data_IF_067501167737
#
_entry.id   IF_067501167737
#
_cell.length_a   1.000
_cell.length_b   1.000
_cell.length_c   1.000
_cell.angle_alpha   90.00
_cell.angle_beta   90.00
_cell.angle_gamma   90.00
#
_symmetry.space_group_name_H-M   'P 1'
#
loop_
_entity.id
_entity.type
_entity.pdbx_description
1 polymer ?
#
# COMPACT_ATOMS: atom_id res chain seq x y z
N UNK A 1 24.90 6.16 15.11
CA UNK A 1 24.90 5.99 13.70
C UNK A 1 24.52 4.84 13.68
N UNK A 2 24.01 3.47 13.79
CA UNK A 2 23.73 2.37 13.42
C UNK A 2 23.56 2.83 11.95
N UNK A 3 24.46 1.78 10.68
CA UNK A 3 24.45 1.98 9.83
C UNK A 3 23.29 0.52 9.25
N UNK A 4 22.34 1.46 8.58
CA UNK A 4 21.17 0.47 7.94
C UNK A 4 21.91 -0.37 7.14
N UNK A 5 21.79 -1.32 6.95
CA UNK A 5 22.16 -2.18 6.16
C UNK A 5 21.26 -1.94 4.79
N UNK A 6 22.07 -0.87 4.03
CA UNK A 6 21.41 -1.45 2.19
C UNK A 6 21.73 -2.45 1.95
N UNK A 7 20.42 -2.70 1.08
CA UNK A 7 20.79 -3.81 0.43
C UNK A 7 21.43 -4.01 -1.06
N UNK A 8 22.58 -4.19 -1.53
CA UNK A 8 23.56 -3.74 -2.78
C UNK A 8 22.46 -4.25 -3.76
N UNK A 9 22.61 -3.55 -5.14
CA UNK A 9 22.03 -4.08 -5.99
C UNK A 9 23.03 -5.12 -7.11
N UNK A 10 23.05 -6.37 -6.52
CA UNK A 10 23.64 -7.57 -7.32
C UNK A 10 23.16 -8.64 -7.99
N UNK A 11 24.13 -9.08 -8.92
CA UNK A 11 23.55 -10.47 -9.53
C UNK A 11 24.37 -11.68 -8.83
N UNK A 12 24.06 -12.62 -9.27
CA UNK A 12 24.46 -13.97 -8.48
C UNK A 12 24.50 -15.16 -9.06
N UNK A 13 25.65 -15.81 -9.42
CA UNK A 13 25.88 -17.11 -10.14
C UNK A 13 25.37 -18.35 -9.28
N UNK A 14 25.49 -19.46 -10.40
CA UNK A 14 25.07 -20.54 -9.56
C UNK A 14 25.50 -21.30 -8.55
N UNK A 15 26.65 -20.66 -8.24
CA UNK A 15 27.47 -21.33 -6.70
C UNK A 15 26.56 -21.17 -5.30
N UNK A 16 26.95 -19.52 -5.93
CA UNK A 16 26.36 -17.88 -4.33
C UNK A 16 24.62 -18.87 -4.06
N UNK A 17 23.57 -18.69 -5.49
CA UNK A 17 22.34 -19.21 -5.26
C UNK A 17 22.34 -20.30 -4.40
N UNK A 18 23.06 -21.86 -4.69
CA UNK A 18 23.67 -22.48 -3.82
C UNK A 18 23.84 -22.70 -2.54
N UNK A 19 24.79 -21.73 -2.55
CA UNK A 19 25.17 -21.82 -0.97
C UNK A 19 23.76 -20.81 -0.20
N UNK A 20 23.33 -19.87 -0.79
CA UNK A 20 22.17 -19.24 -0.30
C UNK A 20 20.76 -20.05 0.01
N UNK A 21 20.59 -20.74 -0.73
CA UNK A 21 19.29 -21.91 -0.59
C UNK A 21 19.70 -23.21 0.69
N UNK A 22 21.29 -23.53 0.37
CA UNK A 22 21.85 -23.92 1.57
C UNK A 22 21.31 -23.41 2.90
N UNK A 23 21.80 -22.10 2.77
CA UNK A 23 21.94 -21.74 4.06
C UNK A 23 19.97 -21.06 4.73
N UNK A 24 19.06 -21.25 3.25
CA UNK A 24 17.95 -20.94 4.11
C UNK A 24 17.17 -21.91 3.68
N UNK A 25 17.74 -23.13 3.84
CA UNK A 25 16.50 -24.10 3.88
C UNK A 25 15.70 -24.19 2.80
N UNK A 26 16.03 -23.56 1.55
CA UNK A 26 15.37 -23.87 0.51
C UNK A 26 15.22 -25.10 -0.79
N UNK A 27 14.15 -25.76 -0.85
CA UNK A 27 13.83 -26.70 -1.62
C UNK A 27 13.77 -26.45 -3.49
N UNK A 28 14.51 -25.14 -3.64
CA UNK A 28 14.16 -25.25 -4.90
C UNK A 28 15.53 -24.60 -5.72
N UNK A 29 16.21 -24.85 -6.56
CA UNK A 29 17.44 -24.27 -7.45
C UNK A 29 17.15 -23.45 -7.83
N UNK A 30 16.21 -22.27 -8.14
CA UNK A 30 16.10 -21.59 -8.52
C UNK A 30 15.00 -19.93 -7.62
N UNK A 31 16.35 -18.93 -7.51
CA UNK A 31 16.01 -17.94 -6.62
C UNK A 31 14.44 -17.85 -6.76
N UNK A 32 13.49 -17.23 -5.97
CA UNK A 32 12.53 -17.39 -5.40
C UNK A 32 12.27 -15.66 -5.30
N UNK A 33 11.05 -15.26 -6.09
CA UNK A 33 9.88 -14.29 -5.73
C UNK A 33 9.18 -14.15 -4.73
N UNK A 34 9.39 -15.12 -3.74
CA UNK A 34 8.59 -15.16 -2.27
C UNK A 34 7.49 -15.23 -2.54
N UNK A 35 6.87 -15.81 -4.00
CA UNK A 35 5.01 -16.23 -3.99
C UNK A 35 4.49 -14.54 -4.64
N UNK A 36 5.36 -13.40 -4.77
CA UNK A 36 4.54 -11.86 -5.20
C UNK A 36 4.69 -11.78 -6.86
N UNK A 37 5.26 -12.40 -7.09
CA UNK A 37 5.06 -12.49 -9.21
C UNK A 37 3.67 -12.51 -9.54
N UNK A 38 3.32 -11.28 -9.76
CA UNK A 38 2.21 -11.35 -10.38
C UNK A 38 1.93 -11.34 -11.96
N UNK A 39 3.10 -10.82 -12.86
CA UNK A 39 3.05 -10.92 -13.93
C UNK A 39 4.83 -11.09 -14.62
N UNK A 40 5.39 -11.60 -15.55
CA UNK A 40 6.14 -11.26 -16.02
C UNK A 40 6.18 -11.57 -17.56
N UNK A 41 7.31 -10.84 -18.42
CA UNK A 41 7.73 -11.14 -19.84
C UNK A 41 9.34 -9.96 -20.04
N UNK A 42 9.46 -10.19 -21.11
CA UNK A 42 11.07 -9.51 -21.45
C UNK A 42 11.23 -8.38 -21.33
N UNK A 43 10.06 -7.00 -21.36
CA UNK A 43 10.37 -5.99 -21.02
C UNK A 43 9.96 -5.39 -19.55
N UNK A 44 9.20 -6.31 -18.92
CA UNK A 44 8.61 -5.92 -17.59
C UNK A 44 8.39 -7.00 -16.55
N UNK A 45 8.34 -6.69 -15.23
CA UNK A 45 7.60 -7.39 -14.12
C UNK A 45 6.68 -7.21 -13.29
N UNK A 46 5.70 -7.72 -12.74
CA UNK A 46 4.88 -6.94 -11.67
C UNK A 46 4.81 -7.40 -10.64
N UNK A 47 5.64 -7.10 -9.70
CA UNK A 47 5.34 -7.05 -8.16
C UNK A 47 4.26 -7.08 -7.14
N UNK A 48 3.47 -8.08 -6.64
CA UNK A 48 2.63 -7.83 -6.08
C UNK A 48 2.80 -7.46 -4.74
N UNK A 49 2.50 -6.34 -3.95
CA UNK A 49 2.77 -5.48 -2.78
C UNK A 49 1.33 -6.11 -2.13
N UNK A 50 1.32 -7.39 -1.63
CA UNK A 50 0.25 -7.81 -0.61
C UNK A 50 0.93 -7.41 1.27
N UNK A 51 0.12 -6.77 1.55
CA UNK A 51 0.20 -6.31 3.17
C UNK A 51 -0.92 -7.46 3.65
N UNK A 52 -0.19 -8.85 3.55
CA UNK A 52 -1.38 -10.11 4.15
C UNK A 52 -1.87 -9.93 5.04
N UNK A 53 -2.12 -8.89 6.19
CA UNK A 53 -2.67 -8.44 6.90
C UNK A 53 -3.62 -7.66 6.55
N UNK A 54 -4.17 -7.19 5.43
CA UNK A 54 -5.24 -6.12 5.00
C UNK A 54 -6.17 -6.61 4.53
N UNK A 55 -6.13 -7.64 4.12
CA UNK A 55 -7.42 -8.03 3.22
C UNK A 55 -8.58 -8.44 4.24
N UNK A 56 -8.38 -9.34 5.44
CA UNK A 56 -9.18 -9.96 6.60
C UNK A 56 -9.43 -8.11 6.99
N UNK A 57 -8.46 -7.39 7.50
CA UNK A 57 -8.68 -6.10 8.27
C UNK A 57 -10.10 -4.89 7.32
N UNK A 58 -9.37 -4.96 6.32
CA UNK A 58 -10.26 -4.13 5.10
C UNK A 58 -11.79 -5.15 5.78
N UNK A 59 -12.23 -6.23 5.32
CA UNK A 59 -13.49 -6.71 5.41
C UNK A 59 -13.80 -6.38 6.75
N UNK A 60 -13.11 -6.62 8.15
CA UNK A 60 -13.22 -6.28 9.45
C UNK A 60 -13.64 -5.12 9.69
N UNK A 61 -13.06 -4.15 8.97
CA UNK A 61 -13.17 -2.78 9.48
C UNK A 61 -14.59 -2.03 8.28
N UNK A 62 -14.73 -3.13 7.62
CA UNK A 62 -16.36 -2.50 6.60
C UNK A 62 -17.43 -3.24 8.06
N UNK A 63 -17.18 -4.35 8.36
CA UNK A 63 -18.37 -5.19 9.39
C UNK A 63 -18.35 -4.30 10.71
N UNK A 64 -17.06 -3.78 11.12
CA UNK A 64 -17.06 -3.19 12.51
C UNK A 64 -17.75 -1.66 11.99
N UNK A 65 -17.09 -0.92 11.25
CA UNK A 65 -17.25 0.58 11.05
C UNK A 65 -18.47 1.06 10.47
N UNK A 66 -19.17 -0.12 9.41
CA UNK A 66 -20.12 0.17 8.44
C UNK A 66 -21.65 0.32 9.34
N UNK A 67 -22.05 -0.63 10.39
CA UNK A 67 -23.08 -0.51 11.59
C UNK A 67 -23.32 1.13 12.10
N UNK A 68 -21.47 1.04 12.56
CA UNK A 68 -21.46 2.15 13.29
C UNK A 68 -22.19 3.56 12.79
N UNK A 69 -21.43 3.91 11.20
CA UNK A 69 -21.54 4.95 10.72
C UNK A 69 -22.91 4.86 10.35
N UNK A 70 -23.82 3.67 9.83
CA UNK A 70 -25.09 3.50 9.78
C UNK A 70 -26.23 4.41 10.87
N UNK A 71 -25.79 4.08 12.14
CA UNK A 71 -26.20 4.30 13.45
C UNK A 71 -25.91 5.71 13.90
N UNK A 72 -24.55 6.49 13.89
CA UNK A 72 -24.43 7.68 13.56
C UNK A 72 -25.30 8.80 12.41
N UNK A 73 -25.50 7.84 11.36
CA UNK A 73 -26.61 8.78 10.68
C UNK A 73 -27.90 8.91 11.40
N UNK A 74 -28.49 7.73 10.96
CA UNK A 74 -29.75 7.23 11.84
C UNK A 74 -29.92 8.26 13.14
N UNK A 75 -29.05 8.42 13.64
CA UNK A 75 -29.60 9.44 14.77
C UNK A 75 -29.57 10.39 14.95
N UNK A 76 -28.66 10.90 13.96
CA UNK A 76 -28.60 12.62 13.30
C UNK A 76 -30.12 12.77 13.05
N UNK A 77 -30.50 12.04 11.67
CA UNK A 77 -31.89 12.09 11.15
C UNK A 77 -32.41 12.05 11.94
N UNK A 78 -32.94 11.28 13.02
CA UNK A 78 -34.12 11.20 14.03
C UNK A 78 -33.89 12.12 14.51
N UNK A 79 -33.07 12.84 15.22
CA UNK A 79 -32.93 14.24 15.69
C UNK A 79 -33.46 15.46 14.76
N UNK A 80 -33.11 15.55 14.05
CA UNK A 80 -33.32 16.41 13.02
C UNK A 80 -35.21 15.77 12.50
N UNK A 81 -35.81 14.93 12.17
CA UNK A 81 -37.26 14.75 12.47
C UNK A 81 -38.06 15.03 13.67
N UNK A 82 -37.37 14.97 14.76
CA UNK A 82 -37.98 15.26 15.93
C UNK A 82 -38.04 16.44 16.45
N UNK A 83 -36.99 16.99 15.79
CA UNK A 83 -37.50 18.59 16.26
C UNK A 83 -37.56 19.29 14.63
N UNK A 84 -38.38 18.80 14.02
CA UNK A 84 -39.08 19.65 12.86
C UNK A 84 -40.40 19.33 13.26
N UNK A 85 -40.85 17.87 13.23
CA UNK A 85 -42.30 17.81 13.20
C UNK A 85 -42.87 17.28 14.16
N UNK A 86 -41.89 17.53 15.58
CA UNK A 86 -42.55 17.37 17.19
C UNK A 86 -42.22 19.02 17.67
N UNK A 87 -41.79 19.83 16.89
CA UNK A 87 -41.65 21.29 17.14
C UNK A 87 -41.88 21.67 18.46
N UNK A 88 -43.35 21.77 19.01
CA UNK A 88 -43.89 22.05 20.03
C UNK A 88 -43.59 21.55 21.18
N UNK A 89 -43.26 20.09 21.27
CA UNK A 89 -42.63 19.21 22.61
C UNK A 89 -41.49 19.52 22.67
N UNK A 90 -40.85 19.46 21.29
CA UNK A 90 -38.95 20.34 21.18
C UNK A 90 -38.97 21.57 22.43
N UNK A 91 -39.67 22.44 21.81
CA UNK A 91 -39.69 24.07 22.81
C UNK A 91 -39.52 23.88 24.52
N UNK A 92 -41.19 22.94 24.31
CA UNK A 92 -41.36 23.11 25.88
C UNK A 92 -40.18 21.97 26.55
N UNK A 93 -39.59 21.17 25.67
CA UNK A 93 -38.56 20.58 26.69
C UNK A 93 -37.01 21.72 26.78
N UNK A 94 -37.28 22.66 25.56
CA UNK A 94 -35.94 23.38 25.85
C UNK A 94 -36.40 24.80 26.94
N UNK A 95 -37.47 24.80 27.09
CA UNK A 95 -38.07 26.11 28.24
C UNK A 95 -37.53 25.30 29.78
N UNK A 96 -38.01 24.00 29.82
CA UNK A 96 -37.73 23.06 30.90
C UNK A 96 -36.78 22.66 31.21
N UNK A 97 -35.73 22.04 30.17
CA UNK A 97 -34.32 21.65 31.07
C UNK A 97 -33.50 22.15 29.64
N UNK A 98 -33.55 23.38 29.61
CA UNK A 98 -32.62 24.04 28.77
C UNK A 98 -30.92 23.36 28.80
N UNK A 99 -30.27 23.24 29.82
CA UNK A 99 -28.97 22.09 30.08
C UNK A 99 -29.44 21.23 29.57
N UNK A 100 -29.78 20.42 29.80
CA UNK A 100 -30.27 18.72 29.31
C UNK A 100 -30.27 18.77 27.82
N UNK A 101 -30.67 19.73 26.77
CA UNK A 101 -30.80 19.86 25.91
C UNK A 101 -30.20 20.63 25.27
N UNK A 102 -29.09 21.21 25.58
CA UNK A 102 -27.77 21.88 25.00
C UNK A 102 -26.51 20.87 24.93
N UNK A 103 -26.78 20.18 25.92
CA UNK A 103 -25.37 18.80 26.23
C UNK A 103 -26.23 18.07 25.23
N UNK A 104 -27.29 17.43 25.00
CA UNK A 104 -27.74 17.08 23.66
C UNK A 104 -27.30 17.35 22.07
N UNK A 105 -27.69 18.78 21.97
CA UNK A 105 -27.04 19.43 20.67
C UNK A 105 -25.61 19.08 20.84
N UNK A 106 -24.95 19.60 21.79
CA UNK A 106 -23.51 19.14 21.57
C UNK A 106 -22.98 17.47 21.15
N UNK A 107 -23.90 16.93 21.62
CA UNK A 107 -23.42 15.68 21.55
C UNK A 107 -23.77 15.14 20.14
N UNK A 108 -25.20 15.92 19.23
CA UNK A 108 -25.44 15.84 18.42
C UNK A 108 -24.06 16.04 17.27
N UNK A 109 -23.86 17.35 17.01
CA UNK A 109 -22.84 18.05 16.57
C UNK A 109 -21.28 16.59 16.53
N UNK A 110 -21.37 16.10 17.90
CA UNK A 110 -20.31 15.52 17.71
C UNK A 110 -20.44 14.14 17.29
N UNK A 111 -21.87 13.79 17.10
CA UNK A 111 -22.28 12.37 16.64
C UNK A 111 -22.58 12.66 14.75
N UNK A 112 -22.32 13.93 14.97
CA UNK A 112 -22.45 14.02 13.04
C UNK A 112 -20.89 14.26 12.80
N UNK A 113 -20.22 14.88 13.13
CA UNK A 113 -18.72 14.91 13.09
C UNK A 113 -18.57 13.95 12.59
N UNK A 114 -18.38 12.83 13.99
CA UNK A 114 -18.10 11.48 13.79
C UNK A 114 -18.90 10.29 13.01
N UNK A 115 -19.89 10.51 12.66
CA UNK A 115 -20.66 10.45 10.91
C UNK A 115 -19.58 9.89 10.11
N UNK A 116 -19.11 11.48 9.72
CA UNK A 116 -18.49 11.39 8.42
C UNK A 116 -17.13 10.98 9.02
N UNK A 117 -15.74 10.85 9.57
CA UNK A 117 -15.06 9.95 10.20
C UNK A 117 -15.23 8.81 10.08
N UNK A 118 -15.91 7.89 10.19
CA UNK A 118 -16.40 7.15 10.38
C UNK A 118 -17.01 6.06 8.40
N UNK A 119 -17.55 7.06 8.06
CA UNK A 119 -17.83 7.19 6.75
C UNK A 119 -16.48 7.29 5.73
N UNK A 120 -15.76 8.14 5.85
CA UNK A 120 -14.11 8.09 5.52
C UNK A 120 -13.71 6.77 5.38
N UNK A 121 -13.94 6.15 6.48
CA UNK A 121 -12.80 4.85 6.96
C UNK A 121 -13.70 3.81 6.51
N UNK A 122 -14.64 3.74 6.34
CA UNK A 122 -15.59 2.61 5.82
C UNK A 122 -15.27 2.84 3.89
N UNK A 123 -15.76 3.88 3.63
CA UNK A 123 -15.21 4.48 1.99
C UNK A 123 -13.67 3.64 1.22
N UNK A 124 -13.12 3.85 2.71
CA UNK A 124 -11.47 3.72 2.19
C UNK A 124 -11.69 2.27 2.21
N UNK A 125 -12.48 1.57 3.38
CA UNK A 125 -11.93 -0.54 3.27
C UNK A 125 -12.44 -0.41 1.96
N UNK A 126 -13.90 -0.10 1.67
CA UNK A 126 -14.34 -0.28 0.55
C UNK A 126 -13.82 -0.34 -0.63
N UNK A 127 -12.83 0.64 -1.10
CA UNK A 127 -12.61 1.11 -2.10
C UNK A 127 -10.96 0.91 -2.59
N UNK A 128 -10.37 0.13 -0.90
CA UNK A 128 -9.22 -0.19 -1.33
C UNK A 128 -8.88 -1.45 -2.46
N UNK A 129 -7.77 -1.36 -3.15
CA UNK A 129 -7.33 -1.80 -4.66
C UNK A 129 -7.17 -3.31 -3.87
N UNK A 130 -7.74 -4.71 -4.81
CA UNK A 130 -6.92 -5.60 -3.80
C UNK A 130 -5.27 -5.92 -3.82
N UNK A 131 -4.23 -5.22 -4.89
CA UNK A 131 -2.95 -5.39 -4.51
C UNK A 131 -2.59 -4.18 -4.77
N UNK A 132 -1.57 -4.36 -4.69
CA UNK A 132 -0.68 -2.45 -4.45
C UNK A 132 0.63 -3.10 -5.46
N UNK A 133 0.73 -3.39 -6.93
CA UNK A 133 1.84 -3.53 -7.76
C UNK A 133 2.82 -2.63 -7.66
N UNK A 134 3.96 -3.13 -8.40
CA UNK A 134 4.88 -2.38 -8.49
C UNK A 134 5.32 -2.99 -9.95
N UNK A 135 5.97 -2.20 -11.10
CA UNK A 135 6.07 -2.45 -12.17
C UNK A 135 7.27 -2.42 -12.61
N UNK A 136 8.32 -3.64 -12.80
CA UNK A 136 9.81 -3.16 -13.15
C UNK A 136 10.02 -3.36 -14.47
N UNK A 137 10.45 -2.34 -15.43
CA UNK A 137 10.81 -2.85 -17.06
C UNK A 137 12.17 -2.48 -16.78
N UNK A 138 12.76 -3.26 -17.55
CA UNK A 138 14.30 -4.18 -17.57
C UNK A 138 14.77 -3.14 -18.26
N UNK A 139 13.86 -2.37 -20.12
CA UNK A 139 14.19 -2.09 -21.13
C UNK A 139 14.28 -0.69 -20.99
N UNK A 140 12.93 -0.20 -20.09
CA UNK A 140 13.76 1.57 -19.91
C UNK A 140 14.55 1.75 -18.90
N UNK A 141 14.43 0.83 -17.23
CA UNK A 141 15.15 1.08 -16.48
C UNK A 141 14.21 1.92 -15.57
N UNK A 142 12.86 1.75 -15.86
CA UNK A 142 11.95 2.42 -14.88
C UNK A 142 11.23 1.73 -14.08
N UNK A 143 10.60 2.60 -13.08
CA UNK A 143 9.94 1.72 -12.19
C UNK A 143 8.46 2.22 -11.51
N UNK A 144 7.37 1.54 -11.77
CA UNK A 144 6.42 2.39 -11.63
C UNK A 144 5.87 1.42 -10.11
N UNK A 145 4.97 2.65 -9.95
CA UNK A 145 4.40 2.43 -8.18
C UNK A 145 3.19 2.58 -8.01
N UNK A 146 2.11 1.51 -7.70
CA UNK A 146 1.03 2.03 -7.79
C UNK A 146 0.73 1.78 -6.01
N UNK A 147 0.73 2.98 -5.54
CA UNK A 147 0.35 3.82 -4.05
C UNK A 147 -1.03 4.32 -3.87
N UNK A 148 -1.63 3.55 -2.24
CA UNK A 148 -2.77 4.21 -2.12
C UNK A 148 -3.05 4.66 -0.81
N UNK A 149 -3.88 5.35 -0.85
CA UNK A 149 -4.00 6.46 -0.04
C UNK A 149 -4.15 6.03 1.64
N UNK A 150 -4.09 5.01 2.31
CA UNK A 150 -4.65 4.52 3.74
C UNK A 150 -3.09 3.76 4.04
N UNK A 151 -2.36 3.41 3.00
CA UNK A 151 -0.44 3.19 3.46
C UNK A 151 -0.38 4.66 3.73
N UNK A 152 -0.73 6.00 3.39
CA UNK A 152 -0.26 7.40 3.97
C UNK A 152 -0.62 7.62 5.18
N UNK A 153 -1.95 6.92 5.21
CA UNK A 153 -2.90 7.42 6.91
C UNK A 153 -2.25 6.63 7.81
N UNK A 154 -2.21 5.23 7.58
CA UNK A 154 -1.93 4.60 8.88
C UNK A 154 -0.51 4.69 9.47
N UNK A 155 0.87 5.11 8.38
CA UNK A 155 2.27 5.25 8.36
C UNK A 155 2.77 6.34 8.00
N UNK A 156 2.10 7.27 7.37
CA UNK A 156 2.89 8.40 6.97
C UNK A 156 2.10 10.29 7.56
N UNK A 157 0.38 10.00 7.60
CA UNK A 157 -0.07 11.50 7.92
C UNK A 157 -0.95 11.08 8.35
N UNK A 158 -1.48 11.20 9.92
CA UNK A 158 -2.16 11.30 10.68
C UNK A 158 -3.92 12.61 10.28
N UNK A 159 -3.05 14.06 10.20
CA UNK A 159 -3.97 15.60 10.50
C UNK A 159 -3.67 16.32 9.03
N UNK A 160 -3.07 15.85 8.12
CA UNK A 160 -3.03 16.35 6.71
C UNK A 160 -4.08 15.89 5.66
N UNK A 161 -4.14 14.48 6.28
CA UNK A 161 -4.75 13.40 5.70
C UNK A 161 -6.26 13.86 5.10
N UNK A 162 -7.03 14.63 6.00
CA UNK A 162 -8.57 15.56 6.07
C UNK A 162 -8.60 16.24 5.10
N UNK A 163 -7.60 17.11 4.49
CA UNK A 163 -7.24 17.90 3.36
C UNK A 163 -7.01 17.63 2.11
N UNK A 164 -6.01 16.58 2.14
CA UNK A 164 -5.41 16.28 1.06
C UNK A 164 -6.35 15.23 0.03
N UNK A 165 -7.30 14.78 1.37
CA UNK A 165 -8.03 13.53 0.82
C UNK A 165 -9.76 13.84 1.12
N UNK A 166 -10.57 14.39 0.85
CA UNK A 166 -11.72 14.58 0.92
C UNK A 166 -12.50 13.47 1.16
N UNK A 167 -13.11 12.88 2.01
CA UNK A 167 -13.57 11.67 2.26
C UNK A 167 -15.20 11.34 1.46
N UNK A 168 -15.62 12.67 0.30
CA UNK A 168 -16.68 12.13 -0.32
C UNK A 168 -16.08 12.24 -1.91
N UNK A 169 -14.22 12.06 -2.25
CA UNK A 169 -14.46 11.90 -3.28
C UNK A 169 -13.89 10.15 -3.34
N UNK A 170 -13.52 9.53 -4.43
CA UNK A 170 -13.41 8.06 -4.76
C UNK A 170 -11.18 8.48 -4.60
N UNK A 171 -11.08 7.95 -3.58
CA UNK A 171 -9.32 7.85 -3.20
C UNK A 171 -8.99 7.35 -4.54
N UNK A 172 -8.18 7.66 -4.97
CA UNK A 172 -7.69 7.58 -6.35
C UNK A 172 -6.35 7.14 -5.86
N UNK A 173 -5.72 6.58 -6.33
CA UNK A 173 -4.23 5.69 -6.30
C UNK A 173 -3.31 6.81 -7.08
N UNK A 174 -2.33 6.73 -5.66
CA UNK A 174 -0.99 7.92 -6.61
C UNK A 174 -0.28 6.54 -7.35
N UNK A 175 0.02 6.92 -8.71
CA UNK A 175 1.14 6.47 -9.68
C UNK A 175 2.39 7.17 -9.99
N UNK A 176 3.17 6.28 -8.93
CA UNK A 176 4.57 7.20 -9.07
C UNK A 176 5.63 6.57 -10.48
N UNK A 177 6.77 7.39 -10.71
CA UNK A 177 7.31 6.91 -11.67
C UNK A 177 9.08 7.40 -11.52
N UNK A 178 9.48 6.77 -10.91
CA UNK A 178 11.05 6.22 -11.13
C UNK A 178 12.20 6.18 -11.85
N UNK A 179 13.51 6.07 -11.52
CA UNK A 179 14.69 5.82 -12.39
C UNK A 179 15.07 4.19 -11.28
N UNK A 180 15.54 3.14 -12.12
CA UNK A 180 15.98 1.89 -11.05
C UNK A 180 16.87 2.58 -10.37
N UNK A 181 18.23 3.10 -11.11
CA UNK A 181 19.39 3.39 -11.02
C UNK A 181 18.96 4.44 -9.40
N UNK A 182 18.21 5.44 -8.90
CA UNK A 182 17.92 6.12 -8.19
C UNK A 182 17.66 5.31 -6.73
N UNK A 183 17.10 3.95 -7.30
CA UNK A 183 16.14 3.38 -6.14
C UNK A 183 17.36 2.18 -5.05
N UNK A 184 17.78 2.33 -3.79
CA UNK A 184 18.19 1.43 -3.21
C UNK A 184 17.63 1.25 -2.13
N UNK A 185 17.49 -0.33 -1.60
CA UNK A 185 16.87 -1.49 -0.91
C UNK A 185 17.20 -1.18 0.48
N UNK A 186 16.63 -0.89 1.64
CA UNK A 186 17.34 -1.11 2.91
C UNK A 186 16.43 -2.60 3.73
N UNK A 187 16.78 -3.49 4.23
CA UNK A 187 16.09 -4.44 4.78
C UNK A 187 15.65 -3.75 6.40
N UNK A 188 14.60 -3.64 6.68
CA UNK A 188 14.61 -3.35 8.05
C UNK A 188 13.85 -4.13 8.91
N UNK A 189 14.49 -4.82 9.73
CA UNK A 189 13.99 -5.87 10.56
C UNK A 189 13.59 -5.33 12.06
N UNK A 190 12.68 -5.78 12.87
CA UNK A 190 12.14 -4.92 13.81
C UNK A 190 10.96 -5.82 14.36
N UNK A 191 11.18 -5.93 15.47
CA UNK A 191 10.91 -7.58 16.58
C UNK A 191 10.99 -6.38 18.39
N UNK A 192 9.05 -6.27 18.49
CA UNK A 192 9.08 -5.82 19.40
C UNK A 192 8.40 -6.93 20.31
N UNK A 193 8.15 -6.70 21.78
CA UNK A 193 7.56 -7.91 22.56
C UNK A 193 6.62 -8.48 21.92
N UNK A 194 5.59 -8.18 21.25
CA UNK A 194 4.36 -8.31 20.72
C UNK A 194 3.94 -8.22 19.56
N UNK A 195 5.26 -7.95 18.41
CA UNK A 195 4.92 -7.84 16.87
C UNK A 195 6.55 -8.26 16.62
N UNK A 196 6.67 -8.81 15.11
CA UNK A 196 7.71 -8.97 14.40
C UNK A 196 7.88 -8.62 13.06
N UNK A 197 8.23 -7.69 12.32
CA UNK A 197 7.77 -7.15 10.89
C UNK A 197 9.22 -7.08 10.46
N UNK A 198 9.46 -7.65 8.72
CA UNK A 198 10.86 -7.43 8.29
C UNK A 198 10.19 -7.10 7.19
N UNK A 199 10.49 -5.77 6.61
CA UNK A 199 10.79 -5.01 5.10
C UNK A 199 11.32 -4.79 4.53
N UNK A 200 11.37 -4.50 3.05
CA UNK A 200 12.22 -4.03 2.76
C UNK A 200 11.37 -2.55 1.99
N UNK A 201 12.01 -1.63 2.58
CA UNK A 201 12.44 -0.29 2.08
C UNK A 201 13.03 0.29 0.91
N UNK A 202 12.35 0.49 -0.16
CA UNK A 202 13.21 1.25 -1.19
C UNK A 202 13.37 2.82 -0.95
N UNK A 203 14.29 2.93 -1.13
CA UNK A 203 13.81 4.53 -0.38
C UNK A 203 14.79 5.21 -2.31
N UNK A 204 13.87 6.38 -2.68
CA UNK A 204 14.86 7.78 -4.05
C UNK A 204 15.09 8.50 -3.62
N UNK A 205 16.25 8.34 -4.42
CA UNK A 205 17.11 9.36 -4.45
C UNK A 205 16.84 10.47 -5.07
N UNK A 206 17.58 11.69 -5.17
CA UNK A 206 17.33 12.81 -6.55
C UNK A 206 18.28 12.61 -7.20
N UNK A 207 19.15 11.75 -7.36
CA UNK A 207 19.84 11.21 -8.42
C UNK A 207 20.85 10.00 -7.69
N UNK A 208 21.84 9.65 -8.58
CA UNK A 208 22.32 8.04 -8.02
C UNK A 208 23.58 8.70 -7.52
N UNK A 209 23.79 9.84 -7.47
CA UNK A 209 24.98 10.45 -6.40
C UNK A 209 24.59 11.09 -5.45
N UNK A 210 23.44 11.94 -5.36
CA UNK A 210 22.92 12.70 -4.29
C UNK A 210 22.47 11.93 -3.16
N UNK A 211 22.66 12.17 -1.67
CA UNK A 211 22.13 11.71 -0.36
C UNK A 211 20.78 11.86 -0.06
N UNK A 212 20.27 12.71 -0.78
CA UNK A 212 18.45 13.78 -0.64
C UNK A 212 17.50 12.56 -1.21
N UNK A 213 17.31 12.26 -0.05
CA UNK A 213 15.65 11.35 -0.57
C UNK A 213 14.79 11.88 -0.97
N UNK A 214 14.01 11.75 -1.67
CA UNK A 214 12.23 12.38 -2.34
C UNK A 214 11.67 11.64 -1.57
N UNK A 215 11.35 10.29 -1.57
CA UNK A 215 10.13 9.61 -1.50
C UNK A 215 10.78 8.24 -1.52
N UNK A 216 9.99 7.48 -0.78
CA UNK A 216 10.15 6.14 -0.57
C UNK A 216 9.01 4.74 -0.03
N UNK A 217 8.93 4.26 -1.01
CA UNK A 217 7.90 2.98 -0.71
C UNK A 217 8.00 1.53 -0.30
N UNK A 218 7.30 0.73 0.32
CA UNK A 218 7.87 -0.86 0.85
C UNK A 218 7.16 -1.63 -0.18
N UNK A 219 8.25 -2.43 -0.51
CA UNK A 219 8.14 -3.58 -1.34
C UNK A 219 7.55 -4.36 -0.37
N UNK A 220 7.61 -5.34 0.37
CA UNK A 220 7.32 -6.02 1.15
C UNK A 220 7.19 -5.82 2.89
N UNK A 221 6.01 -6.54 3.37
CA UNK A 221 6.16 -6.30 4.37
C UNK A 221 5.95 -8.26 5.34
N UNK A 222 6.61 -8.83 5.89
CA UNK A 222 6.52 -10.34 6.33
C UNK A 222 6.65 -10.42 7.56
N UNK A 223 6.47 -11.51 8.19
CA UNK A 223 6.88 -11.92 9.64
C UNK A 223 7.82 -12.08 9.52
N UNK A 224 9.06 -11.29 10.74
CA UNK A 224 10.10 -10.91 10.68
C UNK A 224 10.35 -12.63 11.15
N UNK A 225 9.76 -13.34 11.72
CA UNK A 225 10.38 -14.92 12.38
C UNK A 225 10.48 -15.58 11.02
N UNK A 226 9.58 -15.81 9.78
CA UNK A 226 9.61 -16.25 8.62
C UNK A 226 11.37 -15.85 8.10
N UNK A 227 11.59 -14.85 8.20
CA UNK A 227 12.18 -13.51 7.14
C UNK A 227 13.90 -14.12 7.90
N UNK A 228 13.94 -13.89 8.90
CA UNK A 228 14.99 -14.13 9.47
C UNK A 228 15.84 -15.86 9.22
N UNK A 229 14.71 -17.12 9.18
CA UNK A 229 15.57 -18.20 8.80
C UNK A 229 14.81 -18.73 7.64
N UNK A 230 13.77 -17.85 6.74
CA UNK A 230 14.33 -18.44 4.92
C UNK A 230 14.28 -17.51 4.19
N UNK A 231 15.20 -15.60 4.60
CA UNK A 231 15.34 -14.83 3.96
C UNK A 231 14.38 -14.55 2.91
N UNK A 232 13.02 -15.03 2.67
CA UNK A 232 12.35 -14.30 1.30
C UNK A 232 11.83 -13.08 0.82
N UNK A 233 12.79 -11.91 2.01
CA UNK A 233 12.64 -10.73 1.46
C UNK A 233 14.03 -10.40 0.78
N UNK A 234 15.16 -10.66 1.10
CA UNK A 234 16.29 -10.90 0.32
C UNK A 234 16.79 -11.07 -0.75
N UNK A 235 16.07 -12.33 -1.10
CA UNK A 235 15.62 -13.37 -1.82
C UNK A 235 14.99 -12.71 -3.12
N UNK A 236 14.21 -12.28 -2.79
CA UNK A 236 13.14 -11.33 -3.88
C UNK A 236 14.20 -9.96 -4.03
N UNK A 237 14.95 -9.47 -3.30
CA UNK A 237 15.49 -8.36 -3.70
C UNK A 237 16.29 -8.38 -4.59
N UNK A 238 17.20 -9.91 -4.39
CA UNK A 238 18.22 -10.47 -5.58
C UNK A 238 17.70 -10.85 -6.66
N UNK A 239 16.30 -11.45 -6.53
CA UNK A 239 15.11 -11.84 -7.97
C UNK A 239 15.26 -10.57 -9.10
N UNK A 240 14.54 -9.12 -8.19
CA UNK A 240 14.39 -7.91 -9.06
C UNK A 240 15.84 -7.62 -9.57
N UNK A 241 17.02 -7.60 -8.96
CA UNK A 241 18.01 -7.24 -9.29
C UNK A 241 18.48 -7.86 -10.56
N UNK A 242 18.37 -9.43 -10.49
CA UNK A 242 18.84 -10.19 -11.81
C UNK A 242 18.13 -9.86 -12.81
N UNK A 243 16.75 -9.88 -12.63
CA UNK A 243 15.54 -9.22 -13.50
C UNK A 243 16.30 -7.96 -14.24
N UNK A 244 16.49 -7.06 -13.72
CA UNK A 244 16.60 -6.09 -14.37
C UNK A 244 18.29 -5.67 -14.77
N UNK A 245 19.02 -6.52 -14.55
CA UNK A 245 20.24 -7.10 -15.29
C UNK A 245 20.33 -8.00 -16.26
N UNK A 246 18.95 -8.27 -16.46
CA UNK A 246 18.78 -9.05 -17.59
C UNK A 246 19.25 -10.72 -17.27
N UNK A 247 19.84 -11.13 -16.30
CA UNK A 247 20.10 -12.60 -15.77
C UNK A 247 19.17 -13.38 -15.26
N UNK A 248 18.17 -14.16 -15.96
CA UNK A 248 17.32 -14.64 -16.49
C UNK A 248 17.42 -16.57 -15.83
N UNK A 249 18.90 -16.78 -15.97
CA UNK A 249 19.20 -18.22 -16.39
C UNK A 249 18.86 -18.67 -14.65
N UNK A 250 18.41 -17.94 -13.82
CA UNK A 250 18.01 -18.67 -12.37
C UNK A 250 16.96 -18.21 -11.79
N UNK A 251 16.16 -17.24 -12.24
CA UNK A 251 15.18 -17.03 -11.81
C UNK A 251 14.10 -18.02 -11.42
N UNK A 252 13.09 -17.93 -10.92
CA UNK A 252 11.84 -18.59 -10.80
C UNK A 252 10.75 -17.58 -11.80
N UNK A 253 10.31 -17.99 -12.27
CA UNK A 253 9.24 -17.50 -13.24
C UNK A 253 7.88 -17.59 -13.16
N UNK A 254 7.39 -18.70 -12.13
CA UNK A 254 6.44 -19.54 -11.67
C UNK A 254 5.23 -17.93 -11.34
N UNK A 255 4.20 -17.66 -12.23
CA UNK A 255 3.16 -16.57 -11.62
C UNK A 255 2.26 -16.84 -10.72
N UNK A 256 2.29 -16.18 -9.41
CA UNK A 256 1.09 -16.52 -8.41
C UNK A 256 -0.29 -15.82 -9.29
N UNK A 257 -1.11 -16.94 -9.40
CA UNK A 257 -2.31 -16.67 -10.15
C UNK A 257 -3.56 -16.36 -9.22
N UNK A 258 -2.75 -16.16 -7.46
CA UNK A 258 -3.89 -15.94 -6.68
C UNK A 258 -3.78 -14.87 -6.04
N UNK A 259 -3.97 -13.30 -6.64
CA UNK A 259 -3.38 -12.02 -6.21
C UNK A 259 -4.42 -11.69 -5.10
N UNK A 260 -4.98 -12.22 -4.01
CA UNK A 260 -5.84 -11.51 -2.96
C UNK A 260 -7.21 -11.98 -3.23
N UNK A 261 -8.35 -11.81 -2.57
CA UNK A 261 -9.30 -12.22 -2.81
C UNK A 261 -10.73 -11.54 -2.66
N UNK A 262 -9.74 -10.01 -2.10
CA UNK A 262 -11.11 -8.60 -2.02
C UNK A 262 -10.27 -7.48 -2.27
N UNK A 263 -10.94 -6.55 -2.81
CA UNK A 263 -10.82 -5.37 -3.31
C UNK A 263 -10.70 -5.14 -4.61
N UNK A 264 -10.86 -3.46 -5.07
CA UNK A 264 -10.97 -3.24 -6.58
C UNK A 264 -9.66 -3.66 -7.42
N UNK A 265 -10.31 -4.49 -8.48
CA UNK A 265 -9.40 -4.53 -9.34
C UNK A 265 -8.44 -3.38 -9.88
N UNK A 266 -6.68 -3.98 -10.13
CA UNK A 266 -5.98 -2.51 -9.98
C UNK A 266 -6.15 -2.44 -11.50
N UNK A 267 -6.32 -0.86 -11.79
CA UNK A 267 -6.47 -0.17 -13.04
C UNK A 267 -5.17 0.96 -13.16
N UNK A 268 -3.90 0.41 -14.07
CA UNK A 268 -3.09 1.40 -13.80
C UNK A 268 -3.64 2.54 -14.84
N UNK A 269 -3.46 3.69 -14.51
CA UNK A 269 -3.92 5.09 -15.70
C UNK A 269 -3.07 4.94 -17.27
N UNK A 270 -4.10 5.25 -17.88
CA UNK A 270 -3.85 4.64 -19.83
C UNK A 270 -2.60 5.15 -19.85
N UNK A 271 -2.17 6.67 -19.05
CA UNK A 271 -0.71 7.12 -19.19
C UNK A 271 0.53 6.10 -18.74
N UNK A 272 0.43 5.83 -17.83
CA UNK A 272 1.15 5.08 -16.91
C UNK A 272 1.56 3.92 -17.40
N UNK A 273 0.22 3.04 -17.75
CA UNK A 273 0.05 1.86 -18.57
C UNK A 273 1.09 1.85 -19.89
N UNK A 274 0.72 2.45 -20.76
CA UNK A 274 1.19 3.12 -22.06
C UNK A 274 3.02 2.48 -21.40
N UNK A 275 3.38 3.87 -20.51
CA UNK A 275 4.61 3.96 -20.53
C UNK A 275 5.67 2.64 -19.78
N UNK A 276 4.76 1.86 -18.55
CA UNK A 276 5.29 1.12 -17.93
C UNK A 276 5.55 0.07 -19.04
N UNK A 277 4.19 -0.31 -19.68
CA UNK A 277 4.93 -1.50 -20.81
C UNK A 277 5.65 -1.08 -22.28
N UNK A 278 6.23 0.34 -22.17
CA UNK A 278 7.39 0.33 -23.37
C UNK A 278 8.23 -0.90 -24.05
N UNK A 279 8.55 -1.07 -24.83
CA UNK A 279 9.49 -2.12 -25.60
C UNK A 279 11.16 -1.65 -25.40
N UNK A 280 10.90 0.14 -25.69
CA UNK A 280 12.60 0.41 -25.49
C UNK A 280 12.61 1.72 -24.68
N UNK A 281 13.51 2.59 -24.19
CA UNK A 281 13.61 3.43 -24.15
C UNK A 281 13.34 5.12 -25.12
N UNK A 282 13.23 4.28 -26.39
CA UNK A 282 12.94 5.68 -27.78
C UNK A 282 11.44 5.63 -27.69
N UNK A 283 11.18 4.14 -27.64
CA UNK A 283 9.30 4.31 -27.47
C UNK A 283 8.68 5.10 -26.09
N UNK A 284 9.33 4.61 -25.07
CA UNK A 284 8.93 5.61 -23.93
C UNK A 284 9.41 7.03 -23.98
N UNK A 285 10.09 7.44 -25.08
CA UNK A 285 10.33 8.97 -25.02
C UNK A 285 9.21 9.65 -25.88
N UNK A 286 9.19 8.66 -26.97
CA UNK A 286 7.73 8.97 -27.83
C UNK A 286 6.27 9.29 -27.28
N UNK A 287 5.91 8.06 -26.16
CA UNK A 287 5.15 7.77 -25.58
C UNK A 287 4.99 9.48 -24.77
N UNK A 288 6.12 9.96 -23.97
CA UNK A 288 6.09 10.77 -23.29
C UNK A 288 5.87 12.54 -23.99
N UNK A 289 6.11 12.22 -25.27
CA UNK A 289 6.21 13.44 -25.72
C UNK A 289 4.67 14.07 -26.81
N UNK A 290 3.72 12.92 -26.58
CA UNK A 290 2.57 13.03 -26.94
C UNK A 290 1.64 13.30 -25.71
#
# INVERSE_FOLDING_TARGET
MQQRPHLAKQTIDEHQLNKLNKTTQSKTDKLSHSGKLAYINDNYCEITRNYTSFYGMNILGVVLFLPVAILCFGAVLFFFYDAIFNYARYVETWQSRADDQLLMHFAVVIIFFMTFVFAAVVNYFIFAPRHYPVRFNRKTGKVYVYDHVMYSITYKLTYTFWWYYPFYKRTRPECKEYDWSQIQAISIYSRNKHSSYSTIRCIVYDSSISTTMIDAFNLISTDAGTDALLMPNYKLWLWICNYMSFNDRLLDTSVNTQVGIYGREVKWPDDIDKKSKAFSLDEYRRICSE
#
